data_IF_629741637501
#
_entry.id   IF_629741637501
#
_cell.length_a   1.000
_cell.length_b   1.000
_cell.length_c   1.000
_cell.angle_alpha   90.00
_cell.angle_beta   90.00
_cell.angle_gamma   90.00
#
_symmetry.space_group_name_H-M   'P 1'
#
loop_
_entity.id
_entity.type
_entity.pdbx_description
1 polymer ?
#
# COMPACT_ATOMS: atom_id res chain seq x y z
N UNK A 1 12.45 0.86 8.90
CA UNK A 1 12.86 0.74 7.51
C UNK A 1 12.31 -0.40 6.64
N UNK A 2 11.41 -0.19 5.78
CA UNK A 2 10.77 -1.36 5.02
C UNK A 2 11.29 -2.22 4.37
N UNK A 3 11.30 -3.57 4.57
CA UNK A 3 12.54 -4.56 3.63
C UNK A 3 11.99 -4.69 2.35
N UNK A 4 13.11 -4.61 1.53
CA UNK A 4 12.84 -4.62 -0.16
C UNK A 4 11.96 -5.89 -0.26
N UNK A 5 10.71 -5.74 -1.02
CA UNK A 5 10.03 -6.98 -1.42
C UNK A 5 9.03 -6.43 -2.45
N UNK A 6 8.97 -7.88 -3.34
CA UNK A 6 8.55 -7.24 -4.72
C UNK A 6 7.19 -8.72 -4.60
N UNK A 7 5.86 -7.81 -5.50
CA UNK A 7 5.05 -6.15 -5.43
C UNK A 7 5.04 -5.81 -4.36
N UNK A 8 5.04 -4.55 -4.18
CA UNK A 8 4.91 -3.52 -3.23
C UNK A 8 4.11 -2.49 -3.65
N UNK A 9 3.64 -1.43 -2.58
CA UNK A 9 3.06 -0.56 -3.37
C UNK A 9 3.14 0.69 -2.22
N UNK A 10 3.46 1.62 -2.86
CA UNK A 10 3.94 2.75 -2.00
C UNK A 10 3.22 4.36 -2.01
N UNK A 11 2.71 4.99 -1.59
CA UNK A 11 2.02 6.00 -1.18
C UNK A 11 2.46 7.55 -0.87
N UNK A 12 2.79 8.41 -2.15
CA UNK A 12 3.70 9.52 -1.86
C UNK A 12 2.62 10.46 -1.86
N UNK A 13 2.93 11.57 -0.42
CA UNK A 13 2.36 13.00 -0.74
C UNK A 13 3.17 14.37 -0.55
N UNK A 14 3.18 15.07 -1.62
CA UNK A 14 4.02 15.95 -1.55
C UNK A 14 5.52 15.66 -1.76
N UNK A 15 5.76 14.19 -1.70
CA UNK A 15 6.96 13.85 -1.96
C UNK A 15 7.66 13.31 -1.15
N UNK A 16 6.84 13.13 0.26
CA UNK A 16 7.18 12.35 1.38
C UNK A 16 6.70 11.01 1.42
N UNK A 17 6.75 10.38 1.73
CA UNK A 17 6.36 8.72 1.64
C UNK A 17 5.51 8.37 3.11
N UNK A 18 4.12 8.46 2.51
CA UNK A 18 2.93 8.43 3.75
C UNK A 18 2.36 6.92 3.96
N UNK A 19 2.60 5.94 3.35
CA UNK A 19 2.25 4.88 3.43
C UNK A 19 3.11 3.92 2.34
N UNK A 20 3.18 2.71 3.00
CA UNK A 20 3.68 1.43 2.14
C UNK A 20 3.32 0.24 2.46
N UNK A 21 3.15 -0.65 1.08
CA UNK A 21 2.12 -2.07 1.04
C UNK A 21 3.15 -3.44 0.79
N UNK A 22 3.97 -3.79 1.41
CA UNK A 22 4.54 -5.00 1.71
C UNK A 22 4.09 -6.23 0.81
N UNK A 23 4.59 -7.09 0.31
CA UNK A 23 4.54 -8.43 -0.56
C UNK A 23 3.27 -9.00 0.10
N UNK A 24 3.71 -9.10 1.24
CA UNK A 24 2.79 -10.26 2.66
C UNK A 24 1.77 -9.79 2.79
N UNK A 25 1.15 -8.16 2.25
CA UNK A 25 0.28 -8.01 2.31
C UNK A 25 -0.89 -7.64 0.96
N UNK A 26 -0.15 -8.45 -0.02
CA UNK A 26 -0.69 -8.18 -1.74
C UNK A 26 -0.87 -10.03 -2.23
N UNK A 27 0.33 -10.68 -1.31
CA UNK A 27 0.26 -11.71 -2.27
C UNK A 27 -0.53 -12.62 -1.34
N UNK A 28 -1.37 -13.62 -1.74
CA UNK A 28 -2.35 -14.58 -1.15
C UNK A 28 -3.47 -13.58 -1.31
N UNK A 29 -3.58 -12.46 -1.34
CA UNK A 29 -4.88 -11.53 -1.20
C UNK A 29 -5.22 -11.43 -2.23
N UNK A 30 -7.31 -11.42 -2.19
CA UNK A 30 -7.98 -11.10 -4.07
C UNK A 30 -7.81 -9.85 -3.91
N UNK A 31 -8.16 -9.39 -5.30
CA UNK A 31 -8.18 -7.98 -5.77
C UNK A 31 -8.95 -6.90 -4.71
N UNK A 32 -9.89 -7.88 -4.73
CA UNK A 32 -11.09 -6.81 -4.08
C UNK A 32 -10.85 -6.27 -2.81
N UNK A 33 -9.75 -7.03 -1.75
CA UNK A 33 -9.37 -7.10 -0.27
C UNK A 33 -8.33 -5.60 -0.31
N UNK A 34 -7.41 -5.68 -1.53
CA UNK A 34 -6.14 -5.09 -1.82
C UNK A 34 -6.82 -3.72 -2.00
N UNK A 35 -7.77 -3.57 -2.96
CA UNK A 35 -8.76 -2.38 -3.61
C UNK A 35 -9.13 -1.62 -2.52
N UNK A 36 -9.99 -2.23 -1.65
CA UNK A 36 -10.64 -1.82 -0.28
C UNK A 36 -9.82 -1.61 1.04
N UNK A 37 -8.37 -1.93 0.91
CA UNK A 37 -7.36 -1.30 1.60
C UNK A 37 -6.60 -0.15 0.98
N UNK A 38 -6.67 -0.12 -0.26
CA UNK A 38 -5.88 1.33 -1.04
C UNK A 38 -7.22 1.94 -0.91
N UNK A 39 -8.56 2.15 -1.13
CA UNK A 39 -9.63 3.15 -0.39
C UNK A 39 -9.17 3.58 0.56
N UNK A 40 -9.09 2.89 1.51
CA UNK A 40 -8.99 3.35 2.98
C UNK A 40 -7.39 4.38 3.10
N UNK A 41 -7.23 3.80 2.61
CA UNK A 41 -5.65 4.79 3.03
C UNK A 41 -5.76 5.88 1.96
N UNK A 42 -6.40 5.73 0.61
CA UNK A 42 -6.04 6.83 0.25
C UNK A 42 -7.50 8.13 1.03
N UNK A 43 -7.95 7.60 1.60
CA UNK A 43 -9.11 8.21 2.44
C UNK A 43 -8.36 8.89 3.59
N UNK A 44 -7.83 8.62 4.49
CA UNK A 44 -6.95 8.74 5.27
C UNK A 44 -5.84 9.59 4.91
N UNK A 45 -5.02 9.73 3.53
CA UNK A 45 -4.13 10.31 2.94
C UNK A 45 -4.29 11.69 2.36
N UNK A 46 -5.67 11.71 1.34
CA UNK A 46 -6.00 12.51 0.39
C UNK A 46 -6.66 13.74 0.69
#
# INVERSE_FOLDING_TARGET
PYPPSSPAIALFKNGELVHFVERHHIEGRNAQMIGQHLVEVFDEFC
#
